data_IF_191516158467
#
_entry.id   IF_191516158467
#
_cell.length_a   1.000
_cell.length_b   1.000
_cell.length_c   1.000
_cell.angle_alpha   90.00
_cell.angle_beta   90.00
_cell.angle_gamma   90.00
#
_symmetry.space_group_name_H-M   'P 1'
#
loop_
_entity.id
_entity.type
_entity.pdbx_description
1 polymer ?
#
# COMPACT_ATOMS: atom_id res chain seq x y z
N UNK A 1 -35.36 24.48 28.73
CA UNK A 1 -35.19 23.42 27.74
C UNK A 1 -34.39 23.88 26.98
N UNK A 2 -34.19 25.50 26.49
CA UNK A 2 -33.17 25.62 25.50
C UNK A 2 -31.70 26.05 25.73
N UNK A 3 -32.01 26.20 26.95
CA UNK A 3 -30.75 26.29 27.74
C UNK A 3 -29.85 24.71 27.80
N UNK A 4 -30.22 23.52 27.90
CA UNK A 4 -30.10 22.48 27.85
C UNK A 4 -29.76 22.02 26.27
N UNK A 5 -30.17 22.33 25.23
CA UNK A 5 -30.30 22.06 24.00
C UNK A 5 -28.77 22.76 23.24
N UNK A 6 -28.79 24.04 24.03
CA UNK A 6 -27.52 24.85 23.55
C UNK A 6 -26.14 24.31 23.67
N UNK A 7 -26.50 23.54 25.16
CA UNK A 7 -25.45 23.24 26.23
C UNK A 7 -25.12 21.87 25.18
N UNK A 8 -26.04 20.74 24.92
CA UNK A 8 -26.08 19.65 24.41
C UNK A 8 -24.77 20.05 22.63
N UNK A 9 -25.81 21.22 22.18
CA UNK A 9 -24.56 21.74 20.64
C UNK A 9 -23.41 22.08 21.16
N UNK A 10 -23.32 22.81 22.23
CA UNK A 10 -21.97 23.23 22.04
C UNK A 10 -20.71 22.30 22.40
N UNK A 11 -20.77 21.24 23.51
CA UNK A 11 -20.47 19.97 23.71
C UNK A 11 -20.44 19.27 22.24
N UNK A 12 -21.08 18.74 21.41
CA UNK A 12 -21.13 18.17 20.48
C UNK A 12 -20.07 19.19 19.10
N UNK A 13 -20.41 20.23 18.75
CA UNK A 13 -19.39 20.97 18.23
C UNK A 13 -17.97 21.13 18.80
N UNK A 14 -17.72 21.23 20.20
CA UNK A 14 -16.37 20.88 21.06
C UNK A 14 -15.51 19.45 20.46
N UNK A 15 -16.12 18.38 20.87
CA UNK A 15 -16.06 17.44 20.23
C UNK A 15 -15.83 17.18 18.46
N UNK A 16 -16.29 17.77 17.78
CA UNK A 16 -16.07 17.65 16.32
C UNK A 16 -14.78 18.37 16.13
N UNK A 17 -14.67 19.74 16.57
CA UNK A 17 -13.63 20.19 16.64
C UNK A 17 -12.07 19.37 17.34
N UNK A 18 -12.44 19.00 18.12
CA UNK A 18 -11.50 17.82 19.02
C UNK A 18 -11.08 16.56 17.72
N UNK A 19 -11.94 16.44 17.36
CA UNK A 19 -11.94 15.09 16.33
C UNK A 19 -10.87 15.85 14.94
N UNK A 20 -11.16 16.79 14.98
CA UNK A 20 -10.77 17.10 13.32
C UNK A 20 -9.30 17.84 13.39
N UNK A 21 -9.09 18.10 14.48
CA UNK A 21 -7.65 18.42 15.04
C UNK A 21 -6.64 17.34 16.03
N UNK A 22 -7.37 16.32 16.63
CA UNK A 22 -6.03 15.62 16.82
C UNK A 22 -5.40 14.68 15.99
N UNK A 23 -4.61 13.87 16.14
CA UNK A 23 -4.01 13.24 15.13
C UNK A 23 -3.24 11.99 15.46
N UNK A 24 -4.19 11.72 16.40
CA UNK A 24 -3.80 9.82 16.63
C UNK A 24 -5.15 9.12 16.16
N UNK A 25 -6.41 9.62 16.14
CA UNK A 25 -7.15 8.72 15.21
C UNK A 25 -7.71 8.94 14.16
N UNK A 26 -7.39 8.61 12.68
CA UNK A 26 -7.56 8.81 11.74
C UNK A 26 -9.30 8.92 11.16
N UNK A 27 -9.88 7.88 12.19
CA UNK A 27 -11.24 7.38 11.74
C UNK A 27 -11.91 8.82 12.46
N UNK A 28 -11.58 9.38 13.33
CA UNK A 28 -12.21 10.31 14.34
C UNK A 28 -11.90 11.90 13.42
N UNK A 29 -11.31 12.03 12.98
CA UNK A 29 -10.48 13.18 12.20
C UNK A 29 -11.90 12.92 10.67
N UNK A 30 -11.84 11.42 10.09
CA UNK A 30 -12.84 11.44 8.81
C UNK A 30 -14.26 11.65 9.07
N UNK A 31 -14.39 10.83 10.30
CA UNK A 31 -15.59 10.77 10.97
C UNK A 31 -16.06 11.76 11.96
N UNK A 32 -16.04 12.99 12.64
CA UNK A 32 -16.45 13.46 13.89
C UNK A 32 -17.83 13.15 14.20
N UNK A 33 -17.50 12.89 15.90
CA UNK A 33 -18.79 12.38 16.56
C UNK A 33 -19.24 11.00 16.39
N UNK A 34 -19.41 10.51 15.45
CA UNK A 34 -20.00 9.62 14.93
C UNK A 34 -18.81 8.09 14.52
N UNK A 35 -16.96 8.54 14.59
CA UNK A 35 -16.07 7.64 14.71
C UNK A 35 -16.06 7.19 16.08
N UNK A 36 -17.01 7.70 16.73
CA UNK A 36 -16.36 6.91 18.43
C UNK A 36 -17.14 5.78 18.94
N UNK A 37 -18.49 5.70 18.08
CA UNK A 37 -19.28 4.78 18.17
C UNK A 37 -18.67 3.45 17.91
N UNK A 38 -17.65 3.37 16.91
CA UNK A 38 -16.38 2.51 16.61
C UNK A 38 -15.13 1.78 17.54
N UNK A 39 -14.98 3.11 17.95
CA UNK A 39 -14.45 2.81 19.32
C UNK A 39 -14.38 2.27 20.63
N UNK A 40 -16.34 2.86 20.78
CA UNK A 40 -16.96 2.39 21.44
C UNK A 40 -17.22 0.54 21.57
N UNK A 41 -18.08 0.07 20.15
CA UNK A 41 -17.73 -1.51 19.66
C UNK A 41 -16.74 -1.81 19.81
N UNK A 42 -15.03 -1.28 20.03
CA UNK A 42 -13.90 -2.06 19.77
C UNK A 42 -14.03 -2.00 21.06
N UNK A 43 -14.15 -1.29 21.93
CA UNK A 43 -13.71 -1.39 23.92
C UNK A 43 -14.83 -2.59 24.13
N UNK A 44 -15.92 -2.95 23.64
CA UNK A 44 -17.06 -3.90 24.03
C UNK A 44 -16.70 -5.34 23.47
N UNK A 45 -16.02 -4.96 22.62
CA UNK A 45 -15.84 -6.13 21.44
C UNK A 45 -15.40 -7.68 22.15
N UNK A 46 -14.23 -7.58 22.58
CA UNK A 46 -13.62 -8.38 23.13
C UNK A 46 -14.75 -9.25 24.32
N UNK A 47 -15.49 -8.70 25.27
CA UNK A 47 -16.31 -9.15 25.41
C UNK A 47 -17.78 -10.07 24.70
N UNK A 48 -17.81 -9.01 23.45
CA UNK A 48 -19.33 -9.90 22.59
C UNK A 48 -18.30 -10.76 22.08
N UNK A 49 -17.29 -10.78 21.62
CA UNK A 49 -16.11 -11.90 20.96
C UNK A 49 -16.61 -13.03 21.64
N UNK A 50 -16.31 -13.33 23.09
CA UNK A 50 -16.45 -14.38 23.93
C UNK A 50 -17.36 -14.90 23.96
N UNK A 51 -18.58 -14.38 23.86
CA UNK A 51 -19.77 -15.02 24.06
C UNK A 51 -20.81 -15.54 22.35
N UNK A 52 -20.47 -14.59 21.89
CA UNK A 52 -21.67 -14.13 20.47
C UNK A 52 -20.85 -14.64 19.38
N UNK A 53 -19.44 -14.09 19.20
CA UNK A 53 -18.85 -13.42 18.07
C UNK A 53 -17.90 -14.69 17.82
N UNK A 54 -17.07 -14.81 16.60
CA UNK A 54 -15.67 -15.75 16.40
C UNK A 54 -14.62 -15.44 17.40
N UNK A 55 -13.85 -16.46 17.65
CA UNK A 55 -12.44 -16.40 18.30
C UNK A 55 -11.32 -15.77 17.84
N UNK A 56 -10.53 -15.12 18.38
CA UNK A 56 -9.49 -14.87 18.05
C UNK A 56 -8.87 -15.52 16.21
N UNK A 57 -8.95 -16.33 15.99
CA UNK A 57 -8.24 -17.53 14.95
C UNK A 57 -9.41 -17.43 13.91
N UNK A 58 -10.43 -17.18 14.24
CA UNK A 58 -11.48 -17.13 12.91
C UNK A 58 -11.67 -16.63 11.72
N UNK A 59 -11.11 -15.04 11.69
CA UNK A 59 -10.80 -13.89 11.02
C UNK A 59 -10.52 -13.87 10.12
N UNK A 60 -10.39 -13.58 8.82
CA UNK A 60 -9.78 -13.45 7.83
C UNK A 60 -9.79 -12.32 6.84
N UNK A 61 -9.27 -11.53 5.93
CA UNK A 61 -7.52 -12.74 6.42
C UNK A 61 -6.80 -11.84 7.03
N UNK A 62 -7.31 -11.32 7.96
CA UNK A 62 -5.82 -11.04 9.11
C UNK A 62 -7.23 -11.58 10.53
N UNK A 63 -6.17 -12.28 11.36
CA UNK A 63 -6.97 -12.60 12.81
C UNK A 63 -6.60 -11.29 13.64
N UNK A 64 -7.80 -11.46 14.65
CA UNK A 64 -8.17 -10.45 15.58
C UNK A 64 -6.67 -9.90 16.34
N UNK A 65 -5.80 -10.64 16.83
CA UNK A 65 -4.52 -10.54 17.08
C UNK A 65 -3.87 -9.99 16.47
N UNK A 66 -3.94 -10.22 15.08
CA UNK A 66 -2.94 -9.08 14.10
C UNK A 66 -3.34 -7.95 13.86
N UNK A 67 -4.58 -7.91 13.83
CA UNK A 67 -5.15 -6.60 13.84
C UNK A 67 -5.02 -5.43 14.79
N UNK A 68 -5.02 -5.89 15.91
CA UNK A 68 -4.58 -5.29 17.27
C UNK A 68 -3.46 -5.06 17.24
N UNK A 69 -2.60 -5.72 17.10
CA UNK A 69 -1.28 -5.22 16.89
C UNK A 69 -0.53 -4.39 15.82
N UNK A 70 -1.28 -4.23 14.73
CA UNK A 70 -1.17 -3.21 13.87
C UNK A 70 -1.91 -1.69 14.16
N UNK A 71 -2.92 -1.93 14.64
CA UNK A 71 -3.78 -0.68 15.40
C UNK A 71 -3.03 -0.05 16.42
N UNK A 72 -2.31 -0.91 17.09
CA UNK A 72 -1.36 -0.46 18.69
C UNK A 72 -0.09 -0.23 18.15
N UNK A 73 0.60 -0.56 17.16
CA UNK A 73 1.66 -0.09 16.59
C UNK A 73 1.35 1.07 15.56
N UNK A 74 0.66 1.45 14.91
CA UNK A 74 0.17 2.33 14.19
C UNK A 74 -0.14 4.16 15.37
N UNK A 75 -0.78 3.45 16.37
CA UNK A 75 -0.91 4.63 17.26
C UNK A 75 0.37 4.89 18.33
N UNK A 76 1.43 3.94 17.84
CA UNK A 76 2.43 4.26 19.09
C UNK A 76 2.24 3.78 20.79
N UNK A 77 0.82 2.94 20.67
CA UNK A 77 0.57 2.55 21.80
C UNK A 77 1.79 0.85 21.94
N UNK A 78 1.21 0.30 23.48
CA UNK A 78 1.84 -0.66 23.66
C UNK A 78 1.51 -1.56 22.83
N UNK A 79 2.46 -2.13 22.04
CA UNK A 79 1.97 -3.12 21.40
C UNK A 79 2.89 -5.08 21.46
N UNK A 80 2.68 -4.88 22.82
CA UNK A 80 3.60 -6.16 23.31
C UNK A 80 2.82 -7.17 23.42
N UNK A 81 3.17 -8.64 23.12
CA UNK A 81 2.04 -9.89 23.84
C UNK A 81 3.37 -10.23 24.38
N UNK A 82 2.35 -10.61 25.87
CA UNK A 82 2.95 -11.88 26.47
C UNK A 82 3.62 -13.13 26.62
N UNK A 83 4.51 -14.02 26.92
CA UNK A 83 5.13 -14.87 26.51
C UNK A 83 3.64 -15.55 26.43
N UNK A 84 4.08 -16.63 24.94
CA UNK A 84 3.03 -17.01 24.81
C UNK A 84 2.25 -17.04 23.94
N UNK A 85 1.54 -17.69 22.97
CA UNK A 85 0.31 -17.03 22.18
C UNK A 85 -1.15 -18.70 22.36
N UNK A 86 -2.12 -17.77 22.30
CA UNK A 86 -3.36 -18.85 22.38
C UNK A 86 -3.53 -19.63 20.97
N UNK A 87 -2.50 -19.12 20.00
CA UNK A 87 -2.96 -18.89 18.78
C UNK A 87 -2.11 -20.44 18.09
N UNK A 88 -2.33 -21.71 17.49
CA UNK A 88 -2.13 -22.44 16.74
C UNK A 88 -0.85 -22.55 15.60
N UNK A 89 0.10 -21.45 16.41
CA UNK A 89 1.12 -21.10 15.11
C UNK A 89 1.68 -22.46 14.27
N UNK A 90 2.38 -23.32 15.21
CA UNK A 90 2.79 -24.10 14.64
C UNK A 90 2.29 -25.14 13.40
N UNK A 91 0.81 -25.26 13.87
CA UNK A 91 0.31 -26.09 12.06
C UNK A 91 0.07 -24.83 11.06
N UNK A 92 0.46 -23.50 11.14
CA UNK A 92 0.17 -22.97 10.07
C UNK A 92 1.51 -22.97 9.15
N UNK A 93 1.02 -23.13 7.91
CA UNK A 93 2.38 -23.26 6.69
C UNK A 93 2.90 -21.72 6.77
N UNK A 94 4.25 -21.95 6.38
CA UNK A 94 5.45 -21.14 6.19
C UNK A 94 5.40 -20.55 7.64
N UNK A 95 5.31 -21.29 8.98
CA UNK A 95 5.71 -20.78 10.19
C UNK A 95 7.06 -20.26 10.17
N UNK A 96 7.67 -19.09 11.03
CA UNK A 96 9.13 -18.54 10.98
C UNK A 96 9.06 -19.18 12.43
N UNK A 97 10.40 -19.55 12.85
CA UNK A 97 11.01 -19.72 13.60
C UNK A 97 12.09 -19.28 13.90
N UNK A 98 12.50 -18.33 15.29
CA UNK A 98 13.94 -17.78 15.30
C UNK A 98 14.69 -18.84 15.79
N UNK A 99 15.75 -19.14 15.66
CA UNK A 99 16.63 -20.08 15.81
C UNK A 99 17.71 -19.49 17.12
N UNK A 100 17.44 -19.68 18.33
CA UNK A 100 18.58 -19.27 19.54
C UNK A 100 19.62 -19.33 19.17
N UNK A 101 20.34 -18.01 19.08
CA UNK A 101 21.93 -18.63 19.37
C UNK A 101 22.19 -18.79 20.99
N UNK A 102 22.84 -19.28 21.35
CA UNK A 102 23.74 -19.01 22.99
C UNK A 102 24.38 -18.39 23.28
N UNK A 103 25.00 -17.68 22.42
CA UNK A 103 25.69 -16.39 22.41
C UNK A 103 25.17 -15.22 21.81
N UNK A 104 24.34 -14.47 21.35
CA UNK A 104 23.60 -13.35 20.69
C UNK A 104 24.57 -12.58 20.36
N UNK A 105 24.60 -11.94 19.25
CA UNK A 105 24.86 -10.73 19.11
C UNK A 105 24.79 -9.70 20.14
N UNK A 106 25.71 -8.60 20.88
CA UNK A 106 25.11 -7.01 21.39
C UNK A 106 24.36 -6.41 20.90
N UNK A 107 23.28 -6.38 21.66
CA UNK A 107 22.08 -5.31 21.07
C UNK A 107 22.60 -4.07 21.57
N UNK A 108 22.72 -2.87 20.34
CA UNK A 108 22.42 -1.48 21.09
C UNK A 108 21.42 -1.05 21.89
N UNK A 109 22.13 -0.34 23.01
CA UNK A 109 20.90 0.08 23.87
C UNK A 109 21.11 1.63 23.70
N UNK A 110 19.78 2.51 23.91
CA UNK A 110 19.58 3.65 23.83
C UNK A 110 20.73 4.43 25.24
N UNK A 111 21.54 5.33 24.49
CA UNK A 111 22.70 5.40 25.74
C UNK A 111 24.25 4.86 24.60
N UNK A 112 24.02 3.65 24.22
CA UNK A 112 25.57 3.80 23.54
C UNK A 112 25.99 4.38 22.17
N UNK A 113 27.03 4.79 21.85
CA UNK A 113 27.42 4.94 21.31
C UNK A 113 27.01 4.88 19.63
N UNK A 114 27.01 3.14 19.63
CA UNK A 114 26.81 2.80 18.04
C UNK A 114 24.81 2.97 18.08
N UNK A 115 24.54 2.98 19.23
CA UNK A 115 22.86 2.98 19.19
C UNK A 115 22.39 4.25 18.07
N UNK A 116 21.72 3.25 16.87
CA UNK A 116 21.02 4.48 15.79
C UNK A 116 19.41 4.10 15.94
N UNK A 117 18.65 5.37 16.69
CA UNK A 117 17.31 4.83 16.99
C UNK A 117 16.30 5.04 15.22
N UNK A 118 17.01 5.45 14.24
CA UNK A 118 17.21 5.58 13.03
C UNK A 118 17.56 4.94 12.04
N UNK A 119 18.07 3.42 12.57
CA UNK A 119 18.77 2.65 11.73
C UNK A 119 17.64 1.83 11.10
N UNK A 120 17.91 1.84 9.23
CA UNK A 120 17.36 0.93 8.47
C UNK A 120 18.24 0.28 8.31
N UNK A 121 17.36 -0.85 7.59
CA UNK A 121 18.30 -2.07 7.15
C UNK A 121 18.27 -1.75 5.86
N UNK A 122 19.31 -1.42 5.03
CA UNK A 122 18.74 -1.47 3.45
C UNK A 122 18.86 -2.21 2.48
N UNK A 123 18.66 -2.22 1.46
CA UNK A 123 18.58 -3.11 0.50
C UNK A 123 19.63 -3.85 -0.10
N UNK A 124 20.18 -4.87 -0.14
CA UNK A 124 21.29 -5.68 -0.47
C UNK A 124 21.57 -5.42 -2.12
N UNK A 125 20.36 -5.06 -3.00
CA UNK A 125 20.33 -5.08 -4.36
C UNK A 125 20.18 -3.35 -4.84
N UNK A 126 21.18 -3.22 -5.74
CA UNK A 126 21.01 -2.00 -6.11
C UNK A 126 19.90 -1.88 -7.83
N UNK A 127 18.79 -1.44 -7.22
CA UNK A 127 18.09 -1.75 -8.46
C UNK A 127 18.70 -1.25 -9.71
N UNK A 128 18.31 -1.78 -11.00
CA UNK A 128 19.15 -1.28 -12.45
C UNK A 128 20.41 -1.45 -12.42
N UNK A 129 21.65 -1.88 -11.78
CA UNK A 129 23.04 -1.88 -11.60
C UNK A 129 23.50 -2.98 -12.74
N UNK A 130 22.78 -3.89 -12.54
CA UNK A 130 23.03 -5.55 -13.40
C UNK A 130 22.73 -5.05 -14.72
N UNK A 131 22.07 -4.20 -15.33
CA UNK A 131 22.39 -3.45 -16.56
C UNK A 131 22.80 -2.11 -17.11
N UNK A 132 23.31 -1.28 -15.42
CA UNK A 132 24.03 -0.24 -15.83
C UNK A 132 23.13 1.13 -16.49
N UNK A 133 21.93 0.67 -15.92
CA UNK A 133 21.20 1.68 -15.85
C UNK A 133 21.02 3.33 -15.24
N UNK A 134 20.91 4.29 -16.36
CA UNK A 134 21.50 5.67 -15.69
C UNK A 134 20.91 6.18 -14.11
N UNK A 135 19.60 5.72 -14.33
CA UNK A 135 18.90 5.77 -12.93
C UNK A 135 18.77 4.88 -11.67
N UNK A 136 19.96 3.99 -11.90
CA UNK A 136 20.28 2.93 -10.76
C UNK A 136 19.87 3.46 -9.68
N UNK A 137 19.47 2.55 -8.67
CA UNK A 137 19.24 3.45 -7.26
C UNK A 137 19.18 2.01 -6.25
N UNK A 138 19.24 2.09 -5.09
CA UNK A 138 19.87 0.94 -3.93
C UNK A 138 18.66 1.33 -3.36
N UNK A 139 17.40 0.94 -3.08
CA UNK A 139 16.00 1.33 -1.64
C UNK A 139 16.95 1.70 -0.60
N UNK A 140 16.38 2.60 0.24
CA UNK A 140 16.53 2.42 1.49
C UNK A 140 16.31 1.54 2.83
N UNK A 141 15.31 0.87 2.59
CA UNK A 141 14.59 -0.22 3.14
C UNK A 141 14.23 -1.39 1.82
N UNK A 142 14.22 -2.68 2.94
CA UNK A 142 14.14 -3.87 1.95
C UNK A 142 12.56 -4.29 1.94
N UNK A 143 11.43 -2.97 3.28
CA UNK A 143 10.03 -3.72 3.35
C UNK A 143 9.75 -2.23 2.48
N UNK A 144 8.92 -2.63 1.74
CA UNK A 144 8.25 -1.38 0.27
C UNK A 144 6.97 -1.62 0.24
N UNK A 145 5.75 -0.61 0.28
CA UNK A 145 4.44 -0.76 0.26
C UNK A 145 3.78 -1.06 -0.91
N UNK A 146 3.10 -2.76 -0.80
CA UNK A 146 2.64 -3.23 -2.33
C UNK A 146 1.64 -2.02 -3.28
N UNK A 147 1.88 -2.69 -4.47
CA UNK A 147 0.83 -1.93 -5.64
C UNK A 147 -0.74 -1.93 -4.99
N UNK A 148 -1.59 -0.95 -4.66
CA UNK A 148 -2.90 -1.39 -4.13
C UNK A 148 -3.20 0.39 -5.23
N UNK A 149 -3.78 -0.05 -5.67
CA UNK A 149 -4.99 1.50 -6.83
C UNK A 149 -5.49 2.19 -6.45
N UNK A 150 -5.02 3.71 -6.73
CA UNK A 150 -6.09 4.44 -6.82
C UNK A 150 -7.42 4.46 -7.18
N UNK A 151 -8.84 4.33 -6.56
CA UNK A 151 -9.88 3.71 -6.78
C UNK A 151 -10.37 2.73 -6.72
N UNK A 152 -9.06 1.59 -6.05
CA UNK A 152 -9.83 0.72 -4.84
C UNK A 152 -9.31 1.15 -3.89
N UNK A 153 -8.51 1.99 -3.54
CA UNK A 153 -8.22 2.74 -2.22
C UNK A 153 -8.30 3.98 -2.60
N UNK A 154 -9.30 4.93 -1.81
CA UNK A 154 -9.49 6.16 -1.42
C UNK A 154 -8.15 7.06 -1.52
N UNK A 155 -8.71 7.99 -1.99
CA UNK A 155 -7.34 9.42 -1.95
C UNK A 155 -6.48 9.53 -0.22
N UNK A 156 -7.38 9.42 0.95
CA UNK A 156 -6.63 9.73 2.10
C UNK A 156 -5.68 8.58 2.09
N UNK A 157 -6.33 7.45 1.72
CA UNK A 157 -5.86 6.13 1.92
C UNK A 157 -4.54 6.56 1.76
N UNK A 158 -4.21 6.70 0.21
CA UNK A 158 -3.20 6.52 -0.98
C UNK A 158 -2.28 7.11 -0.30
N UNK A 159 -2.75 8.73 0.10
CA UNK A 159 -1.90 9.91 0.88
C UNK A 159 -0.95 9.33 2.15
N UNK A 160 -2.34 8.31 2.76
CA UNK A 160 -1.31 8.19 4.27
C UNK A 160 -0.34 6.92 3.88
N UNK A 161 -0.48 6.53 2.81
CA UNK A 161 0.37 5.25 2.83
C UNK A 161 1.60 6.15 2.07
N UNK A 162 1.89 7.00 1.26
CA UNK A 162 2.75 7.88 0.37
C UNK A 162 3.42 8.27 2.10
N UNK A 163 2.87 9.06 2.49
CA UNK A 163 3.40 9.85 3.35
C UNK A 163 4.00 8.69 4.44
N UNK A 164 3.20 7.88 4.79
CA UNK A 164 3.72 6.75 5.61
C UNK A 164 5.38 6.25 4.79
N UNK A 165 5.32 6.15 4.00
CA UNK A 165 6.84 5.79 3.01
C UNK A 165 8.05 6.84 3.28
N UNK A 166 7.61 8.05 2.73
CA UNK A 166 8.34 8.79 3.19
C UNK A 166 9.06 8.80 4.68
N UNK A 167 7.86 8.93 5.62
CA UNK A 167 8.30 8.86 7.12
C UNK A 167 9.40 7.62 7.21
N UNK A 168 8.89 6.26 6.48
CA UNK A 168 9.89 5.27 6.61
C UNK A 168 11.16 5.49 6.03
N UNK A 169 11.20 5.76 5.12
CA UNK A 169 11.90 5.85 3.77
C UNK A 169 11.79 4.60 2.82
N UNK A 170 10.83 4.45 2.63
CA UNK A 170 10.77 3.04 2.09
C UNK A 170 9.74 3.60 0.60
N UNK A 171 9.61 2.20 -0.45
CA UNK A 171 8.94 3.07 -1.53
C UNK A 171 7.77 2.61 -1.82
N UNK A 172 6.33 3.01 -2.27
CA UNK A 172 5.20 2.92 -2.61
C UNK A 172 4.88 2.33 -4.02
N UNK A 173 4.22 1.34 -4.39
CA UNK A 173 4.16 0.88 -5.75
C UNK A 173 2.46 1.67 -5.68
N UNK A 174 2.35 2.38 -7.05
CA UNK A 174 1.15 2.85 -7.12
C UNK A 174 0.04 1.84 -7.33
N UNK A 175 0.40 0.39 -7.71
CA UNK A 175 -0.64 -0.46 -8.21
C UNK A 175 -1.00 0.08 -9.46
N UNK A 176 -1.96 -0.33 -10.28
CA UNK A 176 -2.66 -0.37 -11.52
C UNK A 176 -3.36 0.60 -12.29
N UNK A 177 -3.53 1.75 -11.10
CA UNK A 177 -4.39 2.76 -11.69
C UNK A 177 -4.09 3.74 -12.16
N UNK A 178 -2.57 4.11 -12.15
CA UNK A 178 -1.81 5.10 -12.80
C UNK A 178 -1.39 5.94 -11.83
N UNK A 179 -0.73 7.19 -11.56
CA UNK A 179 -0.37 8.28 -10.90
C UNK A 179 -1.24 9.30 -10.55
N UNK A 180 -1.37 9.09 -9.36
CA UNK A 180 -2.79 10.62 -8.88
C UNK A 180 -1.27 11.23 -8.01
N UNK A 181 -2.34 12.16 -7.67
CA UNK A 181 -1.75 13.58 -7.08
C UNK A 181 -1.45 12.71 -5.16
N UNK A 182 -2.73 11.85 -5.26
CA UNK A 182 -2.43 11.36 -3.49
C UNK A 182 -1.19 10.03 -3.51
N UNK A 183 -0.35 9.57 -4.73
CA UNK A 183 0.86 9.61 -4.35
C UNK A 183 1.94 10.54 -4.87
N UNK A 184 2.00 11.73 -4.69
CA UNK A 184 2.55 12.53 -4.82
C UNK A 184 2.65 13.54 -2.96
N UNK A 185 3.28 12.86 -1.82
CA UNK A 185 3.09 13.43 -0.75
C UNK A 185 4.54 13.51 -0.28
N UNK A 186 5.66 13.14 -0.95
CA UNK A 186 6.83 13.40 -0.69
C UNK A 186 7.85 11.63 -0.91
N UNK A 187 6.48 10.49 -0.75
CA UNK A 187 7.39 8.72 -0.83
C UNK A 187 7.60 8.86 -2.27
N UNK A 188 9.36 8.07 -2.31
CA UNK A 188 9.51 7.74 -3.58
C UNK A 188 8.48 6.32 -4.39
N UNK A 189 9.00 6.46 -5.34
CA UNK A 189 7.37 5.48 -6.30
C UNK A 189 7.68 4.69 -7.08
N UNK A 190 7.39 3.04 -7.02
CA UNK A 190 7.13 2.06 -8.07
C UNK A 190 6.41 2.61 -9.08
N UNK A 191 6.35 2.42 -10.36
CA UNK A 191 4.87 3.13 -10.67
C UNK A 191 4.95 1.47 -11.48
N UNK A 192 3.59 1.12 -10.83
CA UNK A 192 3.00 0.03 -11.56
C UNK A 192 2.32 0.28 -13.64
N UNK A 193 2.91 -0.21 -14.35
CA UNK A 193 1.70 -0.45 -15.39
C UNK A 193 1.69 -1.61 -15.93
N UNK A 194 0.38 -1.74 -15.98
CA UNK A 194 -0.68 -2.96 -15.57
C UNK A 194 -1.16 -2.69 -17.42
N UNK A 195 -1.98 -3.72 -17.48
CA UNK A 195 -2.66 -4.14 -19.22
C UNK A 195 -3.67 -3.01 -19.51
N UNK A 196 -4.09 -2.36 -18.85
CA UNK A 196 -5.08 -1.36 -19.29
C UNK A 196 -3.99 -0.13 -19.13
N UNK A 197 -2.55 0.10 -18.95
CA UNK A 197 -2.12 1.31 -19.57
C UNK A 197 -2.25 2.52 -18.75
N UNK A 198 -3.08 2.48 -17.52
CA UNK A 198 -3.32 3.81 -16.64
C UNK A 198 -2.54 4.69 -16.40
N UNK A 199 -2.49 5.92 -17.18
CA UNK A 199 -1.69 6.56 -16.57
C UNK A 199 -0.54 7.21 -18.08
N UNK A 200 -0.62 6.41 -18.76
CA UNK A 200 0.76 6.00 -20.02
C UNK A 200 -0.53 5.74 -21.28
N UNK A 201 -1.55 5.34 -21.43
CA UNK A 201 -2.30 5.07 -22.95
C UNK A 201 -2.94 6.28 -23.68
N UNK A 202 -2.96 5.67 -25.03
CA UNK A 202 -3.86 6.87 -25.76
C UNK A 202 -5.21 6.84 -25.53
N UNK A 203 -5.60 7.76 -26.51
CA UNK A 203 -7.19 7.47 -27.03
C UNK A 203 -8.09 6.06 -27.33
N UNK A 204 -7.05 5.20 -28.01
CA UNK A 204 -7.44 3.80 -28.25
C UNK A 204 -7.15 2.49 -27.07
N UNK A 205 -6.54 3.25 -26.21
CA UNK A 205 -6.37 2.46 -24.95
C UNK A 205 -5.15 1.54 -24.97
N UNK A 206 -4.21 1.64 -25.90
CA UNK A 206 -2.62 1.39 -26.20
C UNK A 206 -1.95 2.31 -25.30
N UNK A 207 -0.86 1.34 -25.02
CA UNK A 207 0.56 1.72 -24.74
C UNK A 207 0.92 2.85 -25.49
N UNK A 208 1.51 3.83 -24.96
CA UNK A 208 2.52 5.44 -25.23
C UNK A 208 3.09 6.19 -24.34
N UNK A 209 4.61 5.56 -25.18
CA UNK A 209 5.48 6.29 -24.90
C UNK A 209 6.11 7.30 -24.17
N UNK A 210 5.26 8.07 -25.37
CA UNK A 210 5.10 9.79 -25.38
C UNK A 210 4.03 10.31 -24.15
N UNK A 211 3.14 9.42 -23.82
CA UNK A 211 2.39 9.48 -21.98
C UNK A 211 3.16 9.26 -21.07
N UNK A 212 3.72 8.14 -21.06
CA UNK A 212 4.44 7.56 -20.15
C UNK A 212 5.66 8.79 -19.57
N UNK A 213 6.35 8.73 -20.63
CA UNK A 213 7.15 10.03 -20.23
C UNK A 213 7.01 11.54 -19.96
N UNK A 214 6.12 11.58 -19.98
CA UNK A 214 4.80 13.01 -19.68
C UNK A 214 5.20 12.58 -18.17
N UNK A 215 4.26 11.16 -17.79
CA UNK A 215 3.96 10.73 -16.70
C UNK A 215 5.30 11.26 -15.40
N UNK A 216 5.96 10.54 -16.03
CA UNK A 216 7.15 10.75 -15.38
C UNK A 216 7.91 11.76 -14.88
N UNK A 217 8.06 12.87 -15.90
CA UNK A 217 8.42 13.85 -15.70
C UNK A 217 7.67 14.63 -14.69
N UNK A 218 6.25 14.73 -14.54
CA UNK A 218 5.39 15.33 -13.78
C UNK A 218 5.29 14.55 -12.34
N UNK A 219 6.36 13.29 -12.12
CA UNK A 219 6.21 12.58 -11.13
C UNK A 219 7.35 12.46 -10.56
N UNK A 220 8.38 13.14 -10.58
CA UNK A 220 10.12 13.04 -10.42
C UNK A 220 10.33 11.83 -9.17
N UNK A 221 9.43 11.64 -8.21
CA UNK A 221 9.53 10.95 -7.17
C UNK A 221 9.19 9.06 -7.63
N UNK A 222 8.81 8.94 -9.45
CA UNK A 222 8.99 7.99 -9.61
C UNK A 222 10.56 7.40 -9.91
N UNK A 223 11.11 6.13 -9.21
CA UNK A 223 12.42 5.47 -9.17
C UNK A 223 12.62 4.38 -9.64
N UNK A 224 11.35 3.70 -10.13
CA UNK A 224 11.53 2.76 -10.72
C UNK A 224 9.88 2.09 -11.70
N UNK A 225 10.07 1.26 -12.69
CA UNK A 225 8.44 0.91 -13.18
C UNK A 225 8.73 -0.45 -12.88
N UNK A 226 7.21 -0.70 -12.78
CA UNK A 226 6.85 -2.31 -12.35
C UNK A 226 5.80 -2.79 -13.90
N UNK A 227 6.44 -3.39 -14.59
CA UNK A 227 5.12 -4.63 -15.63
C UNK A 227 4.33 -5.67 -15.01
N UNK A 228 3.30 -4.89 -14.92
CA UNK A 228 2.21 -6.29 -13.53
C UNK A 228 1.34 -7.33 -15.18
N UNK A 229 2.18 -8.51 -14.89
CA UNK A 229 1.68 -9.48 -15.94
C UNK A 229 0.44 -9.86 -15.20
N UNK A 230 0.41 -10.42 -14.12
CA UNK A 230 -0.77 -11.55 -12.88
C UNK A 230 -1.01 -11.06 -11.63
N UNK A 231 -1.58 -11.47 -11.11
CA UNK A 231 -1.76 -11.50 -9.51
C UNK A 231 -2.32 -12.80 -9.37
N UNK A 232 -2.34 -13.18 -8.22
CA UNK A 232 -2.55 -14.52 -7.90
C UNK A 232 -4.60 -14.79 -7.15
N UNK A 233 -4.35 -12.81 -7.00
CA UNK A 233 -6.05 -12.72 -6.61
C UNK A 233 -7.28 -13.43 -7.58
N UNK A 234 -6.67 -12.62 -8.90
CA UNK A 234 -7.62 -13.43 -10.25
C UNK A 234 -6.98 -13.77 -11.35
N UNK A 235 -6.48 -14.90 -11.88
CA UNK A 235 -5.48 -16.01 -12.17
C UNK A 235 -6.89 -15.82 -13.58
N UNK A 236 -5.64 -15.33 -14.60
CA UNK A 236 -6.72 -15.25 -15.98
C UNK A 236 -7.21 -14.19 -16.50
N UNK A 237 -7.56 -13.08 -15.26
CA UNK A 237 -8.52 -11.73 -15.26
C UNK A 237 -7.83 -10.32 -14.94
N UNK A 238 -8.16 -9.30 -15.33
CA UNK A 238 -7.97 -8.23 -15.39
C UNK A 238 -8.89 -7.74 -14.11
N UNK A 239 -8.71 -6.37 -13.72
CA UNK A 239 -8.75 -5.72 -12.69
C UNK A 239 -10.11 -5.32 -12.73
N UNK A 240 -11.05 -5.31 -12.27
CA UNK A 240 -12.64 -4.50 -12.08
C UNK A 240 -12.75 -3.24 -11.74
N UNK A 241 -12.64 -2.05 -11.92
CA UNK A 241 -13.54 -0.98 -11.22
C UNK A 241 -14.88 -1.14 -11.78
N UNK A 242 -16.06 -0.81 -10.27
CA UNK A 242 -17.22 -0.53 -11.14
C UNK A 242 -17.56 0.63 -11.59
N UNK A 243 -18.18 1.27 -11.90
CA UNK A 243 -18.79 2.37 -12.68
C UNK A 243 -18.99 3.63 -11.29
N UNK A 244 -20.00 2.66 -10.34
CA UNK A 244 -19.95 3.47 -9.50
C UNK A 244 -19.58 4.36 -8.38
N UNK A 245 -18.16 3.43 -8.55
CA UNK A 245 -16.75 4.07 -7.80
C UNK A 245 -15.65 5.00 -9.33
N UNK A 246 -15.99 5.14 -9.93
CA UNK A 246 -15.41 6.17 -11.13
C UNK A 246 -15.76 7.91 -10.77
N UNK A 247 -15.04 8.25 -10.14
CA UNK A 247 -15.09 9.68 -10.28
C UNK A 247 -14.36 10.31 -11.48
N UNK A 248 -14.77 11.86 -11.65
CA UNK A 248 -13.80 12.58 -12.76
C UNK A 248 -12.78 12.32 -12.12
N UNK A 249 -11.76 12.44 -11.53
CA UNK A 249 -10.61 12.49 -11.36
C UNK A 249 -9.87 10.74 -11.69
N UNK A 250 -10.46 9.84 -11.27
CA UNK A 250 -10.18 8.60 -11.64
C UNK A 250 -10.21 8.36 -13.28
N UNK A 251 -11.31 8.82 -13.68
CA UNK A 251 -11.58 8.93 -14.98
C UNK A 251 -10.58 9.56 -15.89
N UNK A 252 -10.08 10.50 -15.70
CA UNK A 252 -8.98 11.40 -16.05
C UNK A 252 -7.75 10.62 -15.93
N UNK A 253 -7.25 10.22 -14.56
CA UNK A 253 -6.19 9.37 -14.22
C UNK A 253 -6.04 8.53 -15.25
N UNK A 254 -6.76 7.83 -14.97
CA UNK A 254 -6.73 6.56 -15.94
C UNK A 254 -7.08 6.70 -17.56
N UNK A 255 -7.82 8.15 -18.23
CA UNK A 255 -8.13 7.78 -19.30
C UNK A 255 -9.00 6.99 -20.22
N UNK A 256 -10.35 7.16 -19.00
CA UNK A 256 -11.34 6.03 -19.20
C UNK A 256 -12.62 6.67 -19.15
N UNK A 257 -13.81 6.30 -19.87
CA UNK A 257 -15.05 6.79 -19.69
C UNK A 257 -15.90 6.58 -18.50
N UNK A 258 -16.78 7.68 -17.91
CA UNK A 258 -17.49 7.45 -16.20
C UNK A 258 -18.72 6.60 -16.64
N UNK A 259 -19.17 6.42 -17.90
CA UNK A 259 -20.48 5.71 -17.93
C UNK A 259 -20.88 3.85 -18.01
N UNK A 260 -19.48 3.36 -17.75
CA UNK A 260 -19.26 2.12 -17.60
C UNK A 260 -18.76 1.84 -16.65
N UNK A 261 -18.10 0.13 -16.63
CA UNK A 261 -16.94 0.00 -15.39
C UNK A 261 -16.04 -0.54 -16.64
N UNK A 262 -14.93 -0.48 -15.31
CA UNK A 262 -13.27 -0.33 -15.98
C UNK A 262 -12.94 -1.41 -16.05
N UNK A 263 -13.08 -2.14 -16.80
CA UNK A 263 -12.15 -3.45 -17.20
C UNK A 263 -10.59 -3.67 -17.38
N UNK A 264 -9.59 -3.79 -16.60
CA UNK A 264 -8.11 -3.91 -17.23
C UNK A 264 -8.44 -5.41 -18.45
N UNK A 265 -7.94 -5.37 -19.80
CA UNK A 265 -7.66 -6.56 -20.25
C UNK A 265 -6.55 -7.78 -19.47
N UNK A 266 -6.96 -9.20 -19.93
CA UNK A 266 -6.53 -10.36 -19.19
C UNK A 266 -5.11 -9.99 -19.67
N UNK A 267 -4.50 -9.49 -20.87
CA UNK A 267 -2.96 -9.32 -20.85
C UNK A 267 -2.90 -8.45 -22.21
N UNK A 268 -1.48 -7.54 -21.88
CA UNK A 268 -0.77 -6.67 -22.69
C UNK A 268 -0.83 -6.54 -24.15
N UNK A 269 -1.26 -5.78 -24.61
CA UNK A 269 -1.44 -5.00 -26.19
C UNK A 269 -0.35 -5.43 -26.75
N UNK A 270 0.93 -4.65 -26.15
CA UNK A 270 2.26 -4.24 -26.43
C UNK A 270 2.94 -5.94 -26.63
N UNK A 271 2.82 -6.46 -26.10
CA UNK A 271 3.75 -7.92 -26.50
C UNK A 271 2.64 -9.19 -26.29
N UNK A 272 3.23 -10.05 -26.48
CA UNK A 272 2.21 -11.20 -27.09
C UNK A 272 3.27 -12.90 -26.16
N UNK A 273 4.26 -12.42 -26.02
CA UNK A 273 5.62 -13.50 -25.59
C UNK A 273 6.56 -13.28 -24.67
N UNK A 274 7.21 -14.09 -24.15
CA UNK A 274 8.35 -13.38 -23.46
C UNK A 274 9.08 -12.71 -23.92
N UNK A 275 9.77 -13.25 -25.45
CA UNK A 275 11.16 -12.15 -26.36
C UNK A 275 10.31 -10.70 -26.13
N UNK A 276 9.30 -10.08 -26.62
CA UNK A 276 7.99 -9.43 -26.72
C UNK A 276 8.32 -8.73 -25.73
N UNK A 277 8.00 -9.18 -24.56
CA UNK A 277 7.98 -8.46 -23.19
C UNK A 277 9.08 -7.85 -22.68
N UNK A 278 10.66 -8.95 -22.99
CA UNK A 278 11.38 -8.43 -22.67
C UNK A 278 12.21 -6.93 -23.28
N UNK A 279 11.70 -7.31 -24.74
CA UNK A 279 11.65 -6.16 -25.38
C UNK A 279 11.17 -4.40 -24.93
N UNK A 280 10.08 -4.81 -24.47
CA UNK A 280 9.08 -3.72 -24.11
C UNK A 280 9.78 -3.05 -22.88
N UNK A 281 10.08 -4.19 -21.94
CA UNK A 281 10.96 -3.89 -20.57
C UNK A 281 12.17 -3.17 -20.59
N UNK A 282 12.76 -3.38 -21.88
CA UNK A 282 14.22 -2.99 -21.88
C UNK A 282 14.08 -1.48 -22.55
N UNK A 283 12.91 -1.61 -23.74
CA UNK A 283 12.60 -0.25 -24.37
C UNK A 283 12.03 0.79 -23.08
N UNK A 284 11.41 0.44 -22.40
CA UNK A 284 10.78 1.46 -21.12
C UNK A 284 12.24 1.68 -20.35
N UNK A 285 13.47 1.04 -19.92
CA UNK A 285 14.08 1.33 -19.35
C UNK A 285 15.21 2.06 -20.23
N UNK A 286 15.55 1.75 -21.56
CA UNK A 286 16.31 2.54 -22.28
C UNK A 286 15.74 3.91 -22.41
N UNK A 287 14.59 4.43 -22.32
CA UNK A 287 13.70 5.39 -23.24
C UNK A 287 13.58 6.37 -21.94
N UNK A 288 13.53 5.80 -20.29
CA UNK A 288 13.30 6.38 -19.48
C UNK A 288 14.61 6.22 -18.34
N UNK A 289 15.63 5.90 -18.68
CA UNK A 289 16.54 5.62 -17.72
C UNK A 289 16.47 4.66 -16.10
N UNK A 290 14.94 4.71 -15.98
CA UNK A 290 14.77 4.15 -14.81
C UNK A 290 14.99 2.60 -14.85
N UNK A 291 15.39 1.90 -14.05
CA UNK A 291 15.33 0.54 -13.68
C UNK A 291 13.40 -0.15 -13.47
N UNK A 292 13.25 -1.03 -14.66
CA UNK A 292 12.01 -1.45 -15.18
C UNK A 292 12.28 -3.18 -15.12
N UNK A 293 11.17 -3.50 -13.70
CA UNK A 293 10.81 -4.77 -13.32
C UNK A 293 9.03 -5.36 -13.80
N UNK A 294 9.38 -6.88 -13.52
CA UNK A 294 8.26 -7.15 -13.60
C UNK A 294 7.64 -7.74 -12.44
N UNK A 295 6.04 -7.76 -12.13
CA UNK A 295 5.17 -8.45 -11.43
C UNK A 295 4.18 -8.86 -11.92
N UNK A 296 4.61 -10.68 -11.46
CA UNK A 296 3.44 -11.59 -11.69
C UNK A 296 2.88 -12.56 -10.26
N UNK A 297 1.94 -13.31 -10.67
CA UNK A 297 2.02 -14.65 -9.69
C UNK A 297 2.86 -15.69 -10.24
N UNK A 298 3.61 -16.06 -9.21
CA UNK A 298 4.78 -17.30 -9.64
C UNK A 298 4.34 -18.82 -9.09
N UNK A 299 3.47 -19.40 -10.22
CA UNK A 299 2.84 -20.41 -9.55
C UNK A 299 3.55 -21.82 -10.15
N UNK A 300 4.59 -21.69 -10.91
CA UNK A 300 5.66 -22.63 -11.17
C UNK A 300 6.90 -22.31 -11.06
N UNK A 301 7.58 -23.10 -10.16
CA UNK A 301 9.17 -23.16 -10.11
C UNK A 301 10.10 -22.58 -11.22
N UNK A 302 9.69 -22.77 -12.84
CA UNK A 302 10.37 -22.83 -14.10
C UNK A 302 9.88 -21.51 -14.93
N UNK A 303 8.97 -20.74 -13.75
CA UNK A 303 8.28 -18.86 -14.32
C UNK A 303 9.99 -18.28 -14.67
#
# INVERSE_FOLDING_TARGET
>A
MIWIVAVAVALLVAIAIYDLTQRQHAILRTFPIVGHFRYWLESVGPELRQYIVTNNNEERPFSRDQRRWIYASAKRENNYFGFGSDNEMELQPSYLINKHDTFPLEAYHPGDQAFDPQFRIPCAKVMGAARGRPRAFRPASIVNVAGMSFGSLSGPAVEALNGGSQIAGCLQSTGEGGVSSHHLKGGELIWQVGTGYFGCRDPGGRFSMARLKDTIARAPQIRAIEVKLSQGAKPGAGGLLPRAKITSEIAEIRGIPMDRDCISPAGHSAFRNADEMLDFVESLASETGLPVGIKSAVGDSAF
#
